data_IF_403402764209
#
_entry.id   IF_403402764209
#
_cell.length_a   1.000
_cell.length_b   1.000
_cell.length_c   1.000
_cell.angle_alpha   90.00
_cell.angle_beta   90.00
_cell.angle_gamma   90.00
#
_symmetry.space_group_name_H-M   'P 1'
#
loop_
_entity.id
_entity.type
_entity.pdbx_description
1 polymer ?
#
# COMPACT_ATOMS: atom_id res chain seq x y z
N UNK A 1 -14.86 28.92 -15.08
CA UNK A 1 -15.70 27.85 -16.12
C UNK A 1 -15.92 27.67 -17.31
N UNK A 2 -15.98 28.64 -18.35
CA UNK A 2 -16.25 28.15 -19.68
C UNK A 2 -14.73 27.95 -20.22
N UNK A 3 -13.20 28.08 -19.96
CA UNK A 3 -12.30 27.94 -20.60
C UNK A 3 -11.92 26.29 -20.12
N UNK A 4 -12.42 25.54 -18.89
CA UNK A 4 -12.45 24.55 -18.72
C UNK A 4 -13.29 23.66 -19.58
N UNK A 5 -14.82 24.01 -20.12
CA UNK A 5 -15.48 22.87 -20.86
C UNK A 5 -14.85 22.98 -22.30
N UNK A 6 -14.40 24.23 -22.77
CA UNK A 6 -13.38 24.33 -24.25
C UNK A 6 -12.27 23.08 -23.83
N UNK A 7 -11.18 23.47 -22.90
CA UNK A 7 -10.58 22.42 -22.86
C UNK A 7 -10.81 21.06 -23.10
N UNK A 8 -11.78 20.55 -22.20
CA UNK A 8 -12.38 19.49 -22.25
C UNK A 8 -12.44 18.68 -23.37
N UNK A 9 -13.13 19.43 -23.52
CA UNK A 9 -14.00 19.38 -25.68
C UNK A 9 -12.90 18.80 -26.44
N UNK A 10 -11.80 19.77 -26.64
CA UNK A 10 -10.60 19.74 -27.16
C UNK A 10 -9.98 18.28 -26.87
N UNK A 11 -9.54 17.85 -25.75
CA UNK A 11 -9.02 16.78 -25.11
C UNK A 11 -9.67 15.74 -25.87
N UNK A 12 -11.24 15.83 -25.81
CA UNK A 12 -11.96 14.85 -25.94
C UNK A 12 -12.10 14.38 -27.64
N UNK A 13 -12.08 15.35 -28.39
CA UNK A 13 -11.63 15.11 -29.65
C UNK A 13 -10.34 14.75 -30.19
N UNK A 14 -8.97 15.54 -29.68
CA UNK A 14 -8.09 14.82 -29.92
C UNK A 14 -7.50 13.14 -28.86
N UNK A 15 -8.46 13.10 -28.39
CA UNK A 15 -8.72 11.18 -28.42
C UNK A 15 -9.25 10.17 -28.63
N UNK A 16 -10.60 10.99 -29.45
CA UNK A 16 -11.31 9.96 -29.70
C UNK A 16 -11.03 10.05 -31.23
N UNK A 17 -10.08 10.63 -32.13
CA UNK A 17 -9.86 10.94 -33.06
C UNK A 17 -9.04 9.54 -33.85
N UNK A 18 -8.37 9.33 -32.99
CA UNK A 18 -7.55 7.64 -33.90
C UNK A 18 -8.00 6.65 -33.07
N UNK A 19 -9.25 6.56 -32.46
CA UNK A 19 -9.60 5.05 -32.32
C UNK A 19 -11.21 5.13 -32.97
N UNK A 20 -11.74 6.50 -33.46
CA UNK A 20 -12.74 6.11 -34.32
C UNK A 20 -12.76 5.13 -35.20
N UNK A 21 -12.20 4.56 -36.37
CA UNK A 21 -12.45 3.84 -37.24
C UNK A 21 -12.59 2.68 -36.30
N UNK A 22 -11.97 2.19 -35.32
CA UNK A 22 -11.75 0.93 -34.79
C UNK A 22 -13.55 0.67 -33.85
N UNK A 23 -13.80 1.66 -33.05
CA UNK A 23 -15.43 2.00 -32.54
C UNK A 23 -16.06 2.29 -33.05
N UNK A 24 -16.03 2.81 -34.12
CA UNK A 24 -17.39 3.30 -34.84
C UNK A 24 -18.20 2.02 -35.48
N UNK A 25 -17.58 0.90 -35.73
CA UNK A 25 -18.47 -0.26 -36.39
C UNK A 25 -19.41 -1.05 -35.08
N UNK A 26 -18.62 -1.05 -33.66
CA UNK A 26 -18.81 -1.86 -32.41
C UNK A 26 -19.55 -0.68 -31.59
N UNK A 27 -19.71 0.80 -31.52
CA UNK A 27 -20.57 1.56 -30.89
C UNK A 27 -22.10 1.84 -31.95
N UNK A 28 -22.01 1.39 -33.09
CA UNK A 28 -22.91 1.14 -33.49
C UNK A 28 -24.51 0.63 -33.36
N UNK A 29 -23.94 -0.83 -32.45
CA UNK A 29 -24.61 -2.20 -32.62
C UNK A 29 -25.01 -1.78 -30.60
N UNK A 30 -24.10 -1.32 -30.17
CA UNK A 30 -24.65 -0.89 -28.78
C UNK A 30 -24.54 0.65 -28.59
N UNK A 31 -26.00 0.85 -28.13
CA UNK A 31 -26.26 2.25 -27.90
C UNK A 31 -25.81 2.18 -26.64
N UNK A 32 -24.93 3.84 -26.59
CA UNK A 32 -24.54 4.21 -25.16
C UNK A 32 -24.72 4.52 -23.86
N UNK A 33 -26.17 4.04 -23.70
CA UNK A 33 -26.87 3.76 -22.39
C UNK A 33 -27.11 2.17 -22.22
N UNK A 34 -26.73 1.28 -23.18
CA UNK A 34 -26.41 -0.16 -22.81
C UNK A 34 -25.45 0.30 -22.20
N UNK A 35 -23.78 0.39 -23.00
CA UNK A 35 -22.68 0.51 -22.26
C UNK A 35 -22.57 1.03 -20.83
N UNK A 36 -23.75 2.12 -20.29
CA UNK A 36 -23.75 2.49 -18.83
C UNK A 36 -24.29 1.79 -18.20
N UNK A 37 -25.58 0.91 -18.88
CA UNK A 37 -26.13 -0.24 -17.98
C UNK A 37 -25.36 -1.27 -17.54
N UNK A 38 -24.20 -1.45 -18.51
CA UNK A 38 -23.69 -2.87 -18.26
C UNK A 38 -22.36 -2.27 -17.26
N UNK A 39 -21.89 -1.11 -17.34
CA UNK A 39 -21.13 -0.54 -15.92
C UNK A 39 -21.20 -0.46 -15.16
N UNK A 40 -23.06 -0.05 -14.98
CA UNK A 40 -23.96 -0.03 -13.45
C UNK A 40 -24.03 -1.52 -13.15
N UNK A 41 -24.32 -2.15 -13.87
CA UNK A 41 -24.80 -3.83 -13.37
C UNK A 41 -23.42 -4.10 -13.10
N UNK A 42 -22.02 -4.01 -13.67
CA UNK A 42 -20.87 -4.63 -13.08
C UNK A 42 -19.92 -3.54 -11.48
N UNK A 43 -20.41 -2.04 -11.34
CA UNK A 43 -20.76 -1.70 -10.17
C UNK A 43 -21.42 -2.49 -9.48
N UNK A 44 -22.47 -2.17 -9.43
CA UNK A 44 -23.50 -3.18 -8.46
C UNK A 44 -23.05 -4.51 -8.07
N UNK A 45 -22.91 -5.26 -9.19
CA UNK A 45 -21.99 -7.03 -8.50
C UNK A 45 -20.70 -6.56 -7.72
N UNK A 46 -19.98 -6.14 -7.89
CA UNK A 46 -18.76 -5.28 -7.07
C UNK A 46 -19.20 -4.97 -5.97
N UNK A 47 -20.22 -4.26 -5.65
CA UNK A 47 -20.65 -3.43 -4.49
C UNK A 47 -20.88 -5.18 -3.47
N UNK A 48 -21.55 -5.99 -3.83
CA UNK A 48 -22.60 -6.95 -3.76
C UNK A 48 -21.27 -8.07 -3.21
N UNK A 49 -20.25 -8.23 -4.19
CA UNK A 49 -18.88 -9.13 -3.42
C UNK A 49 -17.97 -8.44 -3.46
N UNK A 50 -17.28 -7.54 -2.01
CA UNK A 50 -15.89 -6.99 -2.64
C UNK A 50 -15.34 -8.16 -2.53
N UNK A 51 -14.06 -7.59 -3.47
CA UNK A 51 -12.93 -8.34 -3.35
C UNK A 51 -12.27 -8.84 -2.34
N UNK A 52 -11.91 -10.08 -2.39
CA UNK A 52 -10.91 -10.70 -1.40
C UNK A 52 -9.40 -9.54 -1.06
N UNK A 53 -9.37 -9.75 -0.27
CA UNK A 53 -8.25 -8.58 0.60
C UNK A 53 -6.70 -8.46 -0.20
N UNK A 54 -6.35 -10.20 0.28
CA UNK A 54 -5.29 -10.58 -0.82
C UNK A 54 -5.17 -10.24 -2.16
N UNK A 55 -6.01 -10.77 -2.99
CA UNK A 55 -6.12 -9.80 -4.14
C UNK A 55 -6.19 -8.78 -4.61
N UNK A 56 -7.03 -7.40 -3.91
CA UNK A 56 -6.75 -6.34 -3.72
C UNK A 56 -5.02 -6.20 -3.50
N UNK A 57 -4.49 -6.54 -2.40
CA UNK A 57 -3.05 -6.43 -2.27
C UNK A 57 -2.39 -6.96 -3.19
N UNK A 58 -2.18 -8.16 -3.99
CA UNK A 58 -1.13 -8.68 -4.81
C UNK A 58 -1.83 -7.47 -6.03
N UNK A 59 -2.81 -7.34 -6.73
CA UNK A 59 -2.82 -6.05 -7.44
C UNK A 59 -2.41 -5.30 -7.64
N UNK A 60 -2.54 -4.59 -6.07
CA UNK A 60 -1.89 -3.17 -5.90
C UNK A 60 -0.30 -3.05 -5.57
N UNK A 61 -0.09 -4.41 -5.24
CA UNK A 61 1.82 -4.35 -5.12
C UNK A 61 2.01 -4.65 -6.77
N UNK A 62 1.58 -5.22 -7.50
CA UNK A 62 2.06 -5.55 -9.17
C UNK A 62 1.62 -4.31 -9.94
N UNK A 63 0.76 -3.02 -9.35
CA UNK A 63 0.27 -1.82 -9.94
C UNK A 63 1.62 -0.83 -9.57
N UNK A 64 1.91 -0.98 -8.30
CA UNK A 64 2.81 -0.03 -7.12
C UNK A 64 3.74 -0.61 -6.58
N UNK A 65 4.67 -1.12 -6.97
CA UNK A 65 6.00 -2.40 -6.39
C UNK A 65 6.37 -1.45 -5.35
N UNK A 66 6.39 0.04 -5.12
CA UNK A 66 7.08 0.76 -3.91
C UNK A 66 6.34 1.55 -3.15
N UNK A 67 4.66 1.31 -3.26
CA UNK A 67 4.08 1.61 -2.03
C UNK A 67 4.45 1.01 -0.77
N UNK A 68 4.68 2.09 0.12
CA UNK A 68 5.39 1.30 1.77
C UNK A 68 3.86 0.92 2.21
N UNK A 69 2.60 1.45 2.29
CA UNK A 69 1.73 1.29 2.81
C UNK A 69 0.99 -0.29 1.96
N UNK A 70 1.62 -0.66 0.73
CA UNK A 70 0.92 -1.90 -0.02
C UNK A 70 1.59 -2.43 0.52
N UNK A 71 3.12 -2.68 0.68
CA UNK A 71 3.98 -3.42 1.12
C UNK A 71 4.11 -4.01 2.68
N UNK A 72 3.42 -2.66 3.40
CA UNK A 72 3.39 -3.22 4.98
C UNK A 72 1.56 -3.98 5.07
N UNK A 73 0.47 -3.40 4.06
CA UNK A 73 -0.21 -4.50 4.33
C UNK A 73 -0.16 -6.67 3.94
N UNK A 74 0.58 -6.53 2.95
CA UNK A 74 0.96 -7.63 2.42
C UNK A 74 2.18 -8.28 3.28
N UNK A 75 2.98 -7.76 4.56
CA UNK A 75 3.50 -8.03 5.27
C UNK A 75 2.76 -8.83 6.12
N UNK A 76 1.42 -7.99 6.34
CA UNK A 76 0.62 -8.29 7.76
C UNK A 76 0.07 -9.45 7.41
N UNK A 77 -1.06 -9.48 6.25
CA UNK A 77 -1.40 -10.54 5.41
C UNK A 77 -0.70 -12.00 5.46
N UNK A 78 1.16 -12.17 4.99
CA UNK A 78 1.59 -12.76 5.06
C UNK A 78 2.47 -13.41 6.17
N UNK A 79 3.03 -12.79 7.24
CA UNK A 79 2.79 -13.36 8.67
C UNK A 79 1.59 -13.74 9.59
N UNK A 80 0.52 -13.83 8.56
CA UNK A 80 -0.81 -14.41 9.50
C UNK A 80 -1.38 -13.35 9.86
N UNK A 81 -2.40 -13.78 10.28
CA UNK A 81 -3.67 -12.23 10.81
C UNK A 81 -3.31 -12.24 12.13
N UNK A 82 -2.97 -10.66 12.22
CA UNK A 82 -2.84 -10.02 13.17
C UNK A 82 -1.44 -10.50 14.10
N UNK A 83 -0.33 -11.16 13.66
CA UNK A 83 0.51 -12.41 14.15
C UNK A 83 1.52 -10.92 14.83
N UNK A 84 2.36 -10.33 13.55
CA UNK A 84 2.96 -9.44 13.43
C UNK A 84 2.71 -8.04 14.52
N UNK A 85 1.31 -7.90 14.79
CA UNK A 85 1.15 -6.52 15.35
C UNK A 85 0.50 -7.13 16.34
N UNK A 86 0.40 -8.17 16.90
CA UNK A 86 0.55 -8.79 18.08
C UNK A 86 1.90 -8.62 18.90
N UNK A 87 2.77 -9.10 18.02
CA UNK A 87 4.07 -9.07 18.45
C UNK A 87 4.36 -7.74 19.04
N UNK A 88 4.31 -6.60 18.19
CA UNK A 88 4.55 -5.57 18.19
C UNK A 88 3.57 -5.01 19.67
N UNK A 89 2.43 -5.10 19.68
CA UNK A 89 2.07 -4.84 21.01
C UNK A 89 2.33 -5.09 22.26
N UNK A 90 2.84 -6.34 22.33
CA UNK A 90 3.37 -7.14 23.33
C UNK A 90 4.76 -6.49 23.97
N UNK A 91 5.62 -6.15 22.62
CA UNK A 91 6.74 -5.58 22.73
C UNK A 91 6.62 -3.92 23.71
N UNK A 92 5.83 -3.16 23.42
CA UNK A 92 5.34 -2.11 23.35
C UNK A 92 4.98 -1.85 24.80
N UNK A 93 4.23 -2.84 25.43
CA UNK A 93 3.35 -3.10 26.19
C UNK A 93 5.17 -3.49 27.69
N UNK A 94 6.06 -3.99 27.10
CA UNK A 94 7.23 -4.49 27.52
C UNK A 94 7.82 -3.57 27.83
N UNK A 95 7.62 -2.57 26.87
CA UNK A 95 8.68 -1.28 26.92
C UNK A 95 8.11 -0.19 27.79
N UNK A 96 6.62 -0.34 27.94
CA UNK A 96 6.28 0.52 29.35
C UNK A 96 5.92 0.14 30.64
N UNK A 97 6.26 -1.41 30.50
CA UNK A 97 6.46 -2.00 32.33
C UNK A 97 7.69 -1.69 32.61
N UNK A 98 8.77 -1.85 32.02
CA UNK A 98 10.13 -2.34 32.33
C UNK A 98 10.62 -0.67 31.72
N UNK A 99 12.32 -0.34 32.36
CA UNK A 99 13.04 0.64 31.99
C UNK A 99 13.44 0.33 31.29
N UNK A 100 13.57 1.17 29.92
CA UNK A 100 14.15 0.89 28.58
C UNK A 100 15.10 0.00 28.60
N UNK A 101 15.39 -1.07 28.03
CA UNK A 101 16.03 -2.29 27.66
C UNK A 101 16.29 -1.60 25.97
N UNK A 102 17.82 -1.87 25.69
CA UNK A 102 18.45 -2.03 24.62
C UNK A 102 17.77 -3.11 23.37
N UNK A 103 17.62 -4.77 24.61
CA UNK A 103 16.93 -5.40 23.57
C UNK A 103 15.77 -5.52 22.99
N UNK A 104 14.95 -4.87 23.91
CA UNK A 104 13.47 -4.45 23.36
C UNK A 104 13.40 -3.63 22.47
N UNK A 105 14.31 -2.52 22.10
CA UNK A 105 14.52 -1.41 21.56
C UNK A 105 14.76 -2.11 20.31
N UNK A 106 15.61 -3.04 20.09
CA UNK A 106 16.19 -3.06 18.69
C UNK A 106 14.95 -4.38 18.32
N UNK A 107 15.03 -5.45 19.44
CA UNK A 107 13.16 -5.97 18.82
C UNK A 107 12.07 -4.96 18.20
N UNK A 108 11.97 -3.75 18.79
CA UNK A 108 10.95 -3.49 18.17
C UNK A 108 11.36 -2.68 16.47
N UNK A 109 12.77 -2.22 16.67
CA UNK A 109 12.82 -1.74 15.42
C UNK A 109 12.88 -2.59 13.90
N UNK A 110 13.25 -4.05 14.27
CA UNK A 110 13.42 -4.69 13.28
C UNK A 110 12.05 -5.01 13.26
N UNK A 111 10.96 -4.90 13.78
CA UNK A 111 9.84 -4.99 13.97
C UNK A 111 9.04 -4.21 12.88
N UNK A 112 9.31 -2.90 12.97
CA UNK A 112 8.98 -1.75 12.49
C UNK A 112 9.23 -1.79 11.03
N UNK A 113 10.65 -1.91 10.86
CA UNK A 113 11.22 -2.36 9.72
C UNK A 113 10.93 -3.57 8.74
N UNK A 114 10.26 -4.63 9.06
CA UNK A 114 9.76 -5.40 8.69
C UNK A 114 8.40 -4.69 8.13
N UNK A 115 7.76 -3.74 8.81
CA UNK A 115 6.69 -3.24 8.51
C UNK A 115 6.77 -1.80 7.41
N UNK A 116 7.89 -1.82 6.75
CA UNK A 116 8.69 -0.75 6.08
C UNK A 116 8.09 0.79 7.09
N UNK A 117 8.15 0.84 8.35
CA UNK A 117 7.97 2.04 8.80
C UNK A 117 9.35 2.33 9.05
N UNK A 118 10.18 3.18 8.16
CA UNK A 118 11.30 3.08 8.25
C UNK A 118 11.90 3.92 9.42
N UNK A 119 11.30 5.02 9.45
CA UNK A 119 11.23 6.59 10.74
C UNK A 119 10.74 6.16 11.61
N UNK A 120 10.46 4.75 11.99
CA UNK A 120 10.01 4.40 13.58
C UNK A 120 11.30 3.48 14.11
N UNK A 121 11.16 2.71 12.85
CA UNK A 121 12.72 1.61 13.02
C UNK A 121 14.02 2.38 13.48
N UNK A 122 14.15 3.33 12.70
CA UNK A 122 15.09 4.27 12.80
C UNK A 122 15.52 4.92 14.20
N UNK A 123 14.10 5.55 14.88
CA UNK A 123 13.94 6.11 15.96
C UNK A 123 14.36 4.75 16.94
N UNK A 124 13.56 3.55 17.28
CA UNK A 124 13.82 2.59 18.02
C UNK A 124 15.67 2.53 17.95
N UNK A 125 16.10 2.31 17.30
CA UNK A 125 17.26 1.65 16.55
C UNK A 125 18.41 3.18 17.30
N UNK A 126 17.79 4.18 17.20
CA UNK A 126 18.93 5.12 17.70
C UNK A 126 19.19 5.31 19.52
N UNK A 127 17.69 4.95 19.65
CA UNK A 127 17.49 5.02 20.94
C UNK A 127 18.06 3.49 21.60
N UNK A 128 18.19 2.53 21.26
CA UNK A 128 18.93 1.13 21.31
C UNK A 128 19.97 1.73 21.17
N UNK A 129 20.90 2.84 20.23
CA UNK A 129 22.39 2.80 20.18
C UNK A 129 22.92 3.77 21.56
N UNK A 130 21.80 4.67 22.05
CA UNK A 130 21.99 5.87 22.75
C UNK A 130 22.58 5.36 24.04
N UNK A 131 21.42 3.93 24.99
CA UNK A 131 22.11 3.07 25.89
C UNK A 131 22.91 2.33 25.62
N UNK A 132 23.53 1.60 24.43
CA UNK A 132 24.92 0.80 24.24
C UNK A 132 25.31 1.02 23.27
N UNK A 133 26.31 2.48 22.89
CA UNK A 133 26.94 3.00 22.12
C UNK A 133 28.20 1.75 21.36
N UNK A 134 28.73 1.04 22.53
CA UNK A 134 29.45 0.05 22.03
C UNK A 134 28.88 -1.39 21.20
N UNK A 135 27.66 -0.99 20.80
CA UNK A 135 26.97 -2.54 20.58
C UNK A 135 27.39 -2.76 18.91
N UNK A 136 27.33 -1.28 18.00
CA UNK A 136 27.55 -1.27 16.55
C UNK A 136 29.00 -1.37 16.45
N UNK A 137 30.04 -1.44 16.80
CA UNK A 137 31.05 -1.82 16.81
C UNK A 137 31.57 -3.48 16.78
N UNK A 138 30.62 -4.13 17.01
CA UNK A 138 30.25 -5.91 17.30
C UNK A 138 28.86 -6.50 15.99
N UNK A 139 28.87 -4.98 15.48
CA UNK A 139 27.76 -5.95 14.26
C UNK A 139 28.39 -5.99 12.96
N UNK A 140 28.28 -7.03 12.35
CA UNK A 140 28.38 -7.29 11.06
C UNK A 140 28.24 -5.94 9.99
N UNK A 141 29.19 -5.39 9.46
CA UNK A 141 28.86 -4.13 8.25
C UNK A 141 27.92 -4.24 7.15
N UNK A 142 27.18 -5.93 7.25
CA UNK A 142 26.36 -6.03 6.06
C UNK A 142 24.87 -5.90 5.91
N UNK A 143 24.69 -5.30 7.50
CA UNK A 143 22.97 -4.71 8.04
C UNK A 143 22.63 -3.78 7.54
N UNK A 144 23.35 -2.64 6.90
CA UNK A 144 23.56 -1.26 6.45
C UNK A 144 22.90 -1.01 5.24
#
# INVERSE_FOLDING_TARGET
>A
MAAIIQYLTLIGKRLYRPVRPVINPTLQLIKVWQLLLIIAVIELIAALKPLPQEIIIKNSLAAWPWSQSTRRSAELIASGPGRLQKEITAWEKVLTEQNESRDVLLRLSLLYYRLYEDETAKTYWQRAFYLDPGFVTSLPVQLF
#
